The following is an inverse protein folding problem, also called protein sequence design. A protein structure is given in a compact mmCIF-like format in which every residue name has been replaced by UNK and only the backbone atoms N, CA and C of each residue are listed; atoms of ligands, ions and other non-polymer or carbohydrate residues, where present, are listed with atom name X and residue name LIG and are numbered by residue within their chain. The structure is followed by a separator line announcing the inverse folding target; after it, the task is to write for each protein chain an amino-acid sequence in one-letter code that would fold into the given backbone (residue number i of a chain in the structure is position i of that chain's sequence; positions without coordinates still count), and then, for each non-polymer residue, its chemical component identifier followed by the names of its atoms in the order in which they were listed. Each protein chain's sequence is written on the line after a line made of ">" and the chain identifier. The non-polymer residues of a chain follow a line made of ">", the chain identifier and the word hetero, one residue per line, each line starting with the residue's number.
data_IF_644585993985
#
_entry.id   IF_644585993985
#
_cell.length_a   1.000
_cell.length_b   1.000
_cell.length_c   1.000
_cell.angle_alpha   90.00
_cell.angle_beta   90.00
_cell.angle_gamma   90.00
#
_symmetry.space_group_name_H-M   'P 1'
#
loop_
_entity.id
_entity.type
_entity.pdbx_description
1 polymer ?
#
# COMPACT_ATOMS: atom_id res chain seq x y z
N UNK A 1 23.65 -9.74 10.82
CA UNK A 1 22.65 -11.09 10.94
C UNK A 1 21.39 -10.30 9.74
N UNK A 2 22.16 -9.57 8.83
CA UNK A 2 21.26 -9.48 7.77
C UNK A 2 20.88 -9.91 6.30
N UNK A 3 22.22 -10.98 6.10
CA UNK A 3 22.49 -11.44 4.60
C UNK A 3 21.35 -12.69 4.20
N UNK A 4 21.56 -13.67 5.49
CA UNK A 4 20.36 -14.53 5.09
C UNK A 4 19.22 -14.33 5.12
N UNK A 5 18.13 -13.65 5.92
CA UNK A 5 17.18 -12.85 5.61
C UNK A 5 17.05 -12.29 4.08
N UNK A 6 18.41 -11.71 4.37
CA UNK A 6 17.87 -10.95 2.08
C UNK A 6 18.17 -12.08 1.42
N UNK A 7 18.63 -13.19 1.53
CA UNK A 7 18.97 -14.29 0.57
C UNK A 7 17.36 -14.83 0.25
N UNK A 8 16.65 -15.56 1.71
CA UNK A 8 15.55 -16.06 1.69
C UNK A 8 14.54 -14.73 0.52
N UNK A 9 14.69 -13.40 0.81
CA UNK A 9 13.66 -12.40 0.12
C UNK A 9 14.25 -12.30 -1.47
N UNK A 10 15.59 -12.25 -1.40
CA UNK A 10 15.91 -12.45 -2.80
C UNK A 10 15.34 -13.46 -3.35
N UNK A 11 15.41 -14.94 -2.94
CA UNK A 11 15.26 -16.24 -3.17
C UNK A 11 13.74 -15.89 -4.04
N UNK A 12 12.75 -15.77 -3.18
CA UNK A 12 11.31 -15.41 -3.44
C UNK A 12 11.32 -14.38 -4.43
N UNK A 13 12.09 -13.45 -4.89
CA UNK A 13 11.69 -12.38 -5.71
C UNK A 13 12.65 -12.63 -6.94
N UNK A 14 13.58 -13.65 -6.86
CA UNK A 14 13.96 -14.43 -8.15
C UNK A 14 13.19 -15.49 -8.42
N UNK A 15 12.32 -16.75 -7.93
CA UNK A 15 11.41 -17.39 -8.26
C UNK A 15 10.13 -16.94 -8.49
N UNK A 16 10.10 -15.11 -8.23
CA UNK A 16 8.62 -14.44 -8.67
C UNK A 16 7.16 -14.93 -8.00
N UNK A 17 6.14 -14.44 -8.73
CA UNK A 17 4.73 -14.89 -8.02
C UNK A 17 4.43 -15.69 -9.10
N UNK A 18 3.89 -16.90 -8.56
CA UNK A 18 3.40 -17.81 -9.08
C UNK A 18 2.32 -17.48 -10.36
N UNK A 19 2.41 -17.75 -11.50
CA UNK A 19 1.25 -17.79 -12.91
C UNK A 19 0.34 -18.88 -12.62
N UNK A 20 -0.01 -19.32 -11.92
CA UNK A 20 -0.43 -20.36 -12.07
C UNK A 20 -2.66 -19.83 -12.09
N UNK A 21 -2.83 -20.03 -12.87
CA UNK A 21 -4.49 -19.67 -14.24
C UNK A 21 -5.52 -19.90 -13.12
N UNK A 22 -4.83 -21.39 -12.25
CA UNK A 22 -6.19 -21.87 -11.66
C UNK A 22 -6.48 -21.76 -10.02
N UNK A 23 -5.34 -20.82 -9.79
CA UNK A 23 -5.23 -20.36 -8.07
C UNK A 23 -5.85 -18.58 -8.46
N UNK A 24 -6.64 -18.47 -6.75
CA UNK A 24 -7.06 -17.19 -6.86
C UNK A 24 -5.92 -16.11 -6.81
N UNK A 25 -6.36 -15.04 -6.40
CA UNK A 25 -5.50 -13.83 -6.59
C UNK A 25 -4.98 -14.06 -4.49
N UNK A 26 -5.80 -14.35 -3.76
CA UNK A 26 -5.11 -14.09 -2.41
C UNK A 26 -4.55 -15.30 -1.98
N UNK A 27 -4.29 -17.09 -2.92
CA UNK A 27 -3.70 -17.71 -2.51
C UNK A 27 -2.53 -17.77 -3.05
N UNK A 28 -2.26 -16.89 -4.14
CA UNK A 28 -1.22 -16.43 -5.56
C UNK A 28 -0.15 -15.44 -4.50
N UNK A 29 -0.84 -14.33 -3.60
CA UNK A 29 -0.38 -13.53 -2.75
C UNK A 29 0.59 -14.07 -1.58
N UNK A 30 -0.59 -15.50 -0.59
CA UNK A 30 -0.47 -16.30 0.63
C UNK A 30 1.16 -16.89 -0.22
N UNK A 31 0.91 -18.00 -0.74
CA UNK A 31 1.98 -18.36 -1.43
C UNK A 31 2.94 -17.84 -1.28
N UNK A 32 3.19 -16.36 -2.27
CA UNK A 32 4.51 -15.55 -2.15
C UNK A 32 5.15 -14.65 -0.98
N UNK A 33 3.91 -14.34 0.04
CA UNK A 33 4.37 -13.52 1.16
C UNK A 33 5.04 -14.79 2.36
N UNK A 34 3.76 -15.64 2.18
CA UNK A 34 4.25 -16.39 3.77
C UNK A 34 5.29 -16.93 4.10
N UNK A 35 5.78 -17.47 2.79
CA UNK A 35 7.76 -17.85 3.39
C UNK A 35 8.50 -16.89 3.58
N UNK A 36 8.45 -15.87 3.64
CA UNK A 36 9.21 -14.60 4.01
C UNK A 36 8.48 -13.40 4.81
N UNK A 37 6.97 -13.63 5.84
CA UNK A 37 6.37 -12.76 6.97
C UNK A 37 7.56 -12.18 7.70
N UNK A 38 8.35 -12.99 8.23
CA UNK A 38 8.85 -12.69 9.52
C UNK A 38 10.37 -12.25 9.20
N UNK A 39 10.75 -12.00 7.38
CA UNK A 39 11.70 -11.21 6.98
C UNK A 39 11.53 -9.87 6.17
N UNK A 40 10.07 -9.85 6.22
CA UNK A 40 9.49 -9.21 4.75
C UNK A 40 10.08 -7.46 5.20
N UNK A 41 10.08 -6.90 6.39
CA UNK A 41 10.36 -5.62 6.91
C UNK A 41 11.93 -5.42 6.43
N UNK A 42 12.54 -5.59 6.29
CA UNK A 42 14.28 -5.49 6.62
C UNK A 42 14.49 -5.19 5.03
N UNK A 43 14.34 -6.16 4.16
CA UNK A 43 14.37 -6.03 3.14
C UNK A 43 13.11 -4.79 1.91
N UNK A 44 12.58 -5.06 2.51
CA UNK A 44 11.26 -3.82 1.88
C UNK A 44 10.96 -2.28 2.43
N UNK A 45 11.41 -2.11 3.60
CA UNK A 45 12.19 -1.20 4.13
C UNK A 45 13.19 0.18 3.21
N UNK A 46 14.24 -0.93 2.98
CA UNK A 46 14.83 -0.26 1.83
C UNK A 46 14.57 -0.31 0.31
N UNK A 47 13.63 -0.37 -0.17
CA UNK A 47 12.97 -0.74 -1.75
C UNK A 47 11.64 0.39 -1.45
N UNK A 48 11.09 0.37 -0.40
CA UNK A 48 9.41 0.64 -0.66
C UNK A 48 9.49 2.32 0.48
N UNK A 49 9.93 3.15 -0.13
CA UNK A 49 10.74 4.49 -0.42
C UNK A 49 9.49 5.32 -0.11
N UNK A 50 9.29 6.57 0.37
CA UNK A 50 7.92 7.42 0.41
C UNK A 50 6.87 7.10 1.46
N UNK A 51 6.97 5.80 2.40
CA UNK A 51 6.09 5.77 3.28
C UNK A 51 5.86 6.63 4.52
N UNK A 52 7.23 6.81 5.12
CA UNK A 52 7.00 7.77 6.57
C UNK A 52 6.75 9.06 5.76
N UNK A 53 7.00 9.65 4.38
CA UNK A 53 6.33 10.82 4.42
C UNK A 53 5.15 10.79 4.10
N UNK A 54 4.59 10.06 3.41
CA UNK A 54 3.39 9.76 3.05
C UNK A 54 2.56 9.90 4.50
N UNK A 55 2.85 8.85 5.32
CA UNK A 55 2.18 8.71 6.72
C UNK A 55 1.92 9.90 8.01
N UNK A 56 3.10 10.92 7.30
CA UNK A 56 3.41 11.90 8.27
C UNK A 56 2.79 13.47 7.53
N UNK A 57 2.57 13.07 6.09
CA UNK A 57 1.61 13.75 5.77
C UNK A 57 -0.08 13.80 5.95
N UNK A 58 -0.15 12.74 6.31
CA UNK A 58 -1.91 11.84 6.43
C UNK A 58 -2.07 12.70 7.15
N UNK A 59 -3.61 13.13 7.90
CA UNK A 59 -4.44 13.49 8.88
C UNK A 59 -4.49 12.35 9.79
N UNK A 60 -4.43 12.54 11.46
CA UNK A 60 -4.35 11.53 12.28
C UNK A 60 -4.53 12.45 13.46
N UNK A 61 -6.00 13.57 13.42
CA UNK A 61 -6.21 13.90 14.66
C UNK A 61 -6.87 13.04 16.32
N UNK A 62 -7.10 13.14 17.44
CA UNK A 62 -7.78 12.68 18.02
C UNK A 62 -8.92 12.10 17.80
N UNK A 63 -9.66 11.17 17.74
CA UNK A 63 -10.29 10.58 17.88
C UNK A 63 -11.02 10.07 15.96
N UNK A 64 -9.96 10.45 15.23
CA UNK A 64 -9.65 9.87 14.03
C UNK A 64 -9.84 7.78 13.99
N UNK A 65 -10.90 7.36 12.95
CA UNK A 65 -10.67 6.24 12.69
C UNK A 65 -9.72 6.31 11.19
N UNK A 66 -8.91 5.69 10.82
CA UNK A 66 -8.05 5.21 10.04
C UNK A 66 -7.93 3.61 9.17
N UNK A 67 -7.97 3.72 7.80
CA UNK A 67 -8.03 2.43 7.67
C UNK A 67 -6.85 1.94 6.38
N UNK A 68 -5.71 1.36 6.88
CA UNK A 68 -4.75 0.82 5.81
C UNK A 68 -5.37 -0.19 4.92
N UNK A 69 -5.53 -0.23 4.20
CA UNK A 69 -5.82 -0.93 2.61
C UNK A 69 -4.45 -1.87 1.91
N UNK A 70 -4.30 -3.23 1.77
CA UNK A 70 -3.16 -3.77 1.29
C UNK A 70 -1.78 -3.21 2.93
N UNK A 71 -2.32 -3.60 4.56
CA UNK A 71 -1.51 -3.19 5.30
C UNK A 71 -0.14 -4.08 5.41
N UNK A 72 -0.08 -5.48 4.96
CA UNK A 72 0.64 -6.23 5.24
C UNK A 72 1.07 -6.70 7.01
N UNK A 73 2.37 -6.59 6.56
CA UNK A 73 2.75 -6.50 8.80
C UNK A 73 2.28 -5.11 9.53
N UNK A 74 1.90 -4.54 8.79
CA UNK A 74 0.78 -3.16 9.73
C UNK A 74 2.46 -2.48 10.28
N UNK A 75 3.49 -2.62 9.53
CA UNK A 75 4.86 -1.65 9.85
C UNK A 75 4.61 0.32 9.52
N UNK A 76 3.52 0.04 8.90
CA UNK A 76 3.21 1.69 8.52
C UNK A 76 2.78 2.52 9.48
N UNK A 77 1.73 1.64 10.22
CA UNK A 77 1.36 2.55 11.64
C UNK A 77 2.31 3.05 12.62
N UNK A 78 3.56 2.23 12.37
CA UNK A 78 4.72 3.05 13.12
C UNK A 78 4.89 4.14 13.12
N UNK A 79 4.77 4.30 11.92
CA UNK A 79 5.63 6.26 11.20
C UNK A 79 4.07 7.10 11.71
N UNK A 80 3.36 6.76 12.46
CA UNK A 80 2.09 7.82 13.07
C UNK A 80 2.80 8.38 14.11
N UNK A 81 3.32 7.65 14.49
CA UNK A 81 4.31 7.71 15.94
C UNK A 81 3.47 8.20 17.16
N UNK A 82 3.20 8.75 18.44
CA UNK A 82 2.49 8.98 19.34
C UNK A 82 0.90 9.71 18.62
N UNK A 83 0.87 9.44 17.46
CA UNK A 83 -0.69 10.22 16.98
C UNK A 83 -1.60 9.09 16.90
N UNK A 84 -0.60 7.87 16.99
CA UNK A 84 -1.96 6.50 16.77
C UNK A 84 -2.52 6.57 17.68
N UNK A 85 -1.82 6.57 19.00
CA UNK A 85 -2.19 6.64 20.27
C UNK A 85 -3.85 7.48 20.49
N UNK A 86 -3.91 8.41 19.92
CA UNK A 86 -5.16 9.20 20.21
C UNK A 86 -5.80 9.17 18.83
N UNK A 87 -5.51 8.46 18.12
CA UNK A 87 -7.09 8.05 16.97
C UNK A 87 -7.88 6.78 17.63
N UNK A 88 -9.04 7.41 17.63
CA UNK A 88 -10.08 5.88 18.08
C UNK A 88 -10.43 5.03 17.29
N UNK A 89 -9.73 4.84 16.38
CA UNK A 89 -9.09 3.18 15.61
C UNK A 89 -8.39 3.32 14.54
N UNK A 90 -7.32 2.52 14.29
CA UNK A 90 -6.80 1.95 12.99
C UNK A 90 -6.92 0.39 12.71
N UNK A 91 -7.44 0.45 11.45
CA UNK A 91 -7.78 -0.93 10.60
C UNK A 91 -6.73 -1.14 9.74
N UNK A 92 -6.25 -2.34 9.90
CA UNK A 92 -5.14 -3.25 9.10
C UNK A 92 -6.08 -4.04 8.47
N UNK A 93 -6.09 -3.57 6.98
CA UNK A 93 -6.50 -5.15 6.16
C UNK A 93 -5.74 -5.69 4.77
N UNK A 94 -5.46 -6.62 4.93
CA UNK A 94 -4.87 -7.61 4.06
C UNK A 94 -5.55 -9.07 3.10
N UNK A 95 -4.94 -9.33 2.62
CA UNK A 95 -5.54 -10.98 1.75
C UNK A 95 -4.62 -11.92 2.33
N UNK A 96 -3.13 -12.17 3.24
CA UNK A 96 -2.08 -12.38 3.18
C UNK A 96 -2.45 -12.95 5.14
N UNK A 97 -2.90 -13.98 5.01
CA UNK A 97 -2.94 -14.36 6.81
C UNK A 97 -1.71 -14.54 7.60
N UNK A 98 -0.44 -14.99 6.64
CA UNK A 98 0.78 -15.43 7.19
C UNK A 98 1.63 -13.25 7.84
N UNK A 99 0.80 -12.37 6.90
CA UNK A 99 1.34 -10.81 6.97
C UNK A 99 0.65 -10.72 8.38
N UNK A 100 -0.63 -10.79 8.01
CA UNK A 100 -1.44 -10.39 9.56
C UNK A 100 -1.58 -10.65 10.63
N UNK A 101 -0.97 -11.94 10.71
CA UNK A 101 -0.33 -12.51 12.18
C UNK A 101 0.63 -11.78 12.88
N UNK A 102 1.97 -11.37 11.71
CA UNK A 102 2.98 -10.40 12.15
C UNK A 102 2.21 -9.09 12.69
N UNK A 103 1.43 -8.49 11.61
CA UNK A 103 -0.01 -7.34 11.99
C UNK A 103 -0.11 -7.60 13.57
N UNK A 104 -0.61 -8.06 13.50
CA UNK A 104 -1.50 -8.95 15.55
C UNK A 104 -0.46 -8.70 16.02
N UNK A 105 0.26 -9.50 16.32
CA UNK A 105 1.98 -9.58 17.17
C UNK A 105 2.44 -8.11 17.69
N UNK A 106 2.40 -6.90 16.10
CA UNK A 106 3.33 -6.06 16.38
C UNK A 106 2.94 -4.96 17.34
N UNK A 107 1.18 -5.28 17.18
CA UNK A 107 -0.04 -4.58 17.43
C UNK A 107 -0.33 -4.90 18.83
N UNK A 108 -0.66 -6.25 19.31
CA UNK A 108 -0.94 -6.69 20.18
C UNK A 108 -1.32 -5.76 21.50
N UNK A 109 -0.54 -4.91 21.79
CA UNK A 109 -0.27 -3.82 23.10
C UNK A 109 -1.07 -2.36 22.86
N UNK A 110 -1.85 -2.56 21.48
CA UNK A 110 -2.51 -1.31 21.07
C UNK A 110 -4.40 -1.81 21.16
N UNK A 111 -4.57 -1.23 21.74
CA UNK A 111 -6.53 -1.47 21.91
C UNK A 111 -7.47 -0.85 20.77
N UNK A 112 -6.52 0.08 20.39
CA UNK A 112 -7.23 1.00 19.37
C UNK A 112 -7.05 0.60 17.77
N UNK A 113 -6.28 -1.13 17.87
CA UNK A 113 -5.66 -1.25 16.57
C UNK A 113 -6.49 -2.52 16.21
N UNK A 114 -7.09 -2.72 15.04
CA UNK A 114 -7.57 -3.98 14.62
C UNK A 114 -7.15 -4.42 13.21
N UNK A 115 -7.20 -5.89 13.04
CA UNK A 115 -6.25 -6.65 12.30
C UNK A 115 -7.82 -7.71 11.27
N UNK A 116 -7.81 -7.12 9.90
CA UNK A 116 -8.79 -7.82 9.45
C UNK A 116 -8.34 -8.43 8.29
N UNK A 117 -8.45 -10.12 8.11
CA UNK A 117 -8.69 -10.62 7.14
C UNK A 117 -9.71 -9.76 5.65
N UNK A 118 -9.09 -9.35 4.76
CA UNK A 118 -10.21 -8.99 3.73
C UNK A 118 -9.56 -8.43 2.55
N UNK A 119 -10.38 -8.16 1.38
CA UNK A 119 -10.11 -7.79 -0.23
C UNK A 119 -10.19 -6.12 0.21
N UNK A 120 -9.44 -5.60 -0.24
CA UNK A 120 -9.17 -4.15 -0.03
C UNK A 120 -10.28 -3.63 -1.41
N UNK A 121 -11.11 -4.18 -2.19
CA UNK A 121 -12.01 -3.94 -3.08
C UNK A 121 -13.26 -4.21 -2.38
N UNK A 122 -13.48 -4.72 -1.48
CA UNK A 122 -15.11 -5.55 -0.69
C UNK A 122 -14.57 -4.75 0.48
N UNK A 123 -13.51 -4.61 1.58
CA UNK A 123 -13.40 -4.43 2.91
C UNK A 123 -14.76 -3.20 3.49
N UNK A 124 -15.41 -3.16 4.34
CA UNK A 124 -16.40 -2.42 5.02
C UNK A 124 -16.31 -1.74 6.29
N UNK A 125 -16.04 -0.70 6.59
CA UNK A 125 -15.85 -0.67 8.14
C UNK A 125 -17.10 -0.17 8.73
N UNK A 126 -18.06 -0.53 9.65
CA UNK A 126 -19.00 -0.01 10.10
C UNK A 126 -19.51 1.38 10.16
N UNK A 127 -18.35 2.08 10.12
CA UNK A 127 -19.10 3.69 9.73
C UNK A 127 -18.04 4.17 8.90
N UNK A 128 -18.40 5.41 8.35
CA UNK A 128 -17.50 6.11 7.33
C UNK A 128 -16.05 6.43 8.16
N UNK A 129 -14.99 6.38 7.84
CA UNK A 129 -14.01 7.00 8.43
C UNK A 129 -13.06 8.21 7.62
N UNK A 130 -11.99 8.93 8.67
CA UNK A 130 -11.35 9.79 8.52
C UNK A 130 -10.54 9.69 7.51
N UNK A 131 -9.90 8.89 7.38
CA UNK A 131 -8.70 8.28 6.10
C UNK A 131 -8.49 7.23 6.11
N UNK A 132 -7.95 7.09 4.66
CA UNK A 132 -7.52 5.37 4.02
C UNK A 132 -6.64 5.92 2.98
N UNK A 133 -5.85 4.60 3.36
CA UNK A 133 -4.54 4.59 2.58
C UNK A 133 -4.21 3.31 2.24
N UNK A 134 -3.37 3.48 0.91
CA UNK A 134 -2.71 2.55 0.63
C UNK A 134 -1.17 2.64 0.11
N UNK A 135 -0.10 1.58 0.79
CA UNK A 135 1.33 1.84 0.79
C UNK A 135 1.83 0.68 -0.13
N UNK A 136 1.94 0.82 -1.02
CA UNK A 136 2.83 -0.53 -2.03
C UNK A 136 1.55 -1.62 -2.21
N UNK A 137 0.40 -1.23 -2.30
CA UNK A 137 -0.85 -2.15 -2.62
C UNK A 137 -1.41 -2.09 -3.77
N UNK A 138 -1.54 -0.89 -4.11
CA UNK A 138 -2.77 -0.66 -5.51
C UNK A 138 -1.68 -1.79 -6.94
N UNK A 139 -1.02 -1.54 -7.02
CA UNK A 139 0.17 -2.05 -7.82
C UNK A 139 0.26 -3.51 -7.64
N UNK A 140 -0.40 -4.06 -6.71
CA UNK A 140 -0.98 -5.58 -6.20
C UNK A 140 -1.70 -6.05 -6.54
N UNK A 141 -3.07 -5.42 -6.58
CA UNK A 141 -4.10 -5.45 -6.44
C UNK A 141 -5.03 -5.31 -7.96
N UNK A 142 -5.30 -6.19 -8.37
CA UNK A 142 -5.61 -6.37 -9.96
C UNK A 142 -6.81 -5.55 -10.59
N UNK A 143 -7.74 -5.02 -9.40
CA UNK A 143 -8.80 -4.42 -10.22
C UNK A 143 -8.65 -3.18 -8.98
N UNK A 144 -7.77 -2.18 -9.00
CA UNK A 144 -7.13 -1.49 -8.40
C UNK A 144 -8.15 -0.58 -8.02
N UNK A 145 -9.46 -0.11 -9.22
CA UNK A 145 -9.57 0.89 -9.45
C UNK A 145 -10.98 0.68 -8.44
N UNK A 146 -11.71 -0.71 -8.61
CA UNK A 146 -12.49 -1.16 -7.59
C UNK A 146 -12.12 -0.81 -6.46
N UNK A 147 -10.76 -1.16 -5.54
CA UNK A 147 -10.22 -0.66 -4.66
C UNK A 147 -10.29 0.84 -4.31
N UNK A 148 -9.57 1.77 -5.20
CA UNK A 148 -9.89 3.19 -4.63
C UNK A 148 -11.38 3.14 -4.35
N UNK A 149 -12.48 3.14 -5.35
CA UNK A 149 -13.83 3.78 -5.51
C UNK A 149 -14.12 2.72 -4.25
N UNK A 150 -14.07 1.22 -3.66
CA UNK A 150 -13.81 1.41 -2.31
C UNK A 150 -13.82 1.98 -1.24
N UNK A 151 -12.73 2.36 -1.35
CA UNK A 151 -11.81 3.41 0.17
C UNK A 151 -12.38 4.80 -0.45
N UNK A 152 -12.86 5.28 -1.82
CA UNK A 152 -13.69 6.50 -1.73
C UNK A 152 -14.92 6.13 -0.92
N UNK A 153 -15.98 5.09 -1.00
CA UNK A 153 -17.24 4.89 -0.61
C UNK A 153 -16.78 4.95 0.92
N UNK A 154 -15.96 4.41 1.86
CA UNK A 154 -15.64 4.26 3.03
C UNK A 154 -15.29 5.85 3.79
N UNK A 155 -14.78 6.54 2.58
CA UNK A 155 -14.29 8.29 3.92
C UNK A 155 -15.81 8.48 3.77
N UNK A 156 -15.80 9.51 5.13
CA UNK A 156 -16.38 10.61 5.17
C UNK A 156 -16.54 11.88 4.19
N UNK A 157 -17.35 12.52 3.53
CA UNK A 157 -17.12 13.90 2.87
C UNK A 157 -16.00 14.39 3.38
N UNK A 158 -15.10 15.02 2.90
CA UNK A 158 -13.98 15.73 3.37
C UNK A 158 -13.09 15.13 3.97
N UNK A 159 -12.94 13.60 3.72
CA UNK A 159 -12.14 12.40 4.93
C UNK A 159 -11.18 12.41 3.38
N UNK A 160 -9.83 11.72 3.32
CA UNK A 160 -9.06 12.22 3.08
C UNK A 160 -7.93 10.52 2.62
N UNK A 161 -8.11 10.35 1.20
CA UNK A 161 -7.25 9.33 0.91
C UNK A 161 -5.98 9.74 0.33
N UNK A 162 -5.11 8.61 1.17
CA UNK A 162 -3.20 8.81 1.08
C UNK A 162 -2.78 7.52 0.14
N UNK A 163 -1.88 7.96 -0.83
CA UNK A 163 -1.31 6.97 -1.87
C UNK A 163 -0.09 7.02 -1.96
N UNK A 164 1.15 5.77 -1.55
CA UNK A 164 1.96 5.70 -1.85
C UNK A 164 2.41 4.56 -2.95
N UNK A 165 3.07 4.68 -3.74
CA UNK A 165 3.18 3.43 -4.89
C UNK A 165 4.10 3.60 -5.43
N UNK A 166 4.07 2.19 -6.33
CA UNK A 166 5.27 2.35 -8.14
C UNK A 166 4.08 2.75 -8.62
N UNK A 167 5.41 3.60 -10.06
CA UNK A 167 4.16 3.76 -11.25
C UNK A 167 5.40 4.04 -12.36
N UNK A 168 4.63 4.17 -13.32
CA UNK A 168 5.60 4.20 -14.68
C UNK A 168 5.39 5.92 -15.08
N UNK A 169 6.84 6.78 -15.09
CA UNK A 169 6.47 8.01 -15.33
C UNK A 169 5.94 8.41 -16.72
N UNK A 170 4.98 9.44 -16.96
CA UNK A 170 4.86 9.90 -18.48
C UNK A 170 6.32 10.42 -18.90
N UNK A 171 6.07 10.26 -20.55
CA UNK A 171 7.12 10.22 -20.99
C UNK A 171 8.37 9.19 -21.24
N UNK A 172 8.22 9.03 -20.43
CA UNK A 172 9.54 7.55 -19.90
C UNK A 172 9.82 6.99 -21.92
N UNK A 173 11.13 6.70 -22.09
CA UNK A 173 11.54 5.87 -23.39
C UNK A 173 11.05 4.37 -23.11
N UNK A 174 10.47 3.79 -24.47
CA UNK A 174 9.83 2.68 -23.99
C UNK A 174 10.35 1.44 -23.99
N UNK A 175 11.44 1.23 -24.22
CA UNK A 175 12.73 0.78 -23.52
C UNK A 175 12.65 0.50 -22.36
N UNK A 176 13.33 1.38 -21.58
CA UNK A 176 12.65 1.27 -20.31
C UNK A 176 11.84 1.35 -19.38
N UNK A 177 10.77 1.83 -19.75
CA UNK A 177 9.22 1.59 -19.54
C UNK A 177 9.28 -0.35 -19.62
N UNK A 178 9.64 -1.23 -20.86
CA UNK A 178 9.48 -2.45 -21.08
C UNK A 178 10.41 -3.30 -20.16
N UNK A 179 11.46 -2.50 -19.78
CA UNK A 179 12.70 -3.47 -18.98
C UNK A 179 11.52 -3.15 -17.59
N UNK A 180 11.47 -1.93 -16.54
CA UNK A 180 10.70 -2.30 -15.32
C UNK A 180 9.92 -2.97 -15.09
N UNK A 181 8.56 -2.80 -16.21
CA UNK A 181 7.37 -3.89 -16.21
C UNK A 181 7.53 -5.36 -16.30
N UNK A 182 9.01 -5.48 -16.72
CA UNK A 182 9.63 -7.25 -17.24
C UNK A 182 9.97 -7.35 -15.19
N UNK A 183 10.63 -6.66 -14.65
CA UNK A 183 11.30 -6.39 -13.77
C UNK A 183 10.35 -6.75 -12.69
N UNK A 184 9.41 -5.83 -12.14
CA UNK A 184 8.58 -5.81 -11.45
C UNK A 184 7.54 -6.61 -11.41
N UNK A 185 7.13 -7.02 -13.04
CA UNK A 185 6.13 -7.60 -13.30
C UNK A 185 6.61 -9.24 -12.44
N UNK A 186 7.86 -9.27 -12.91
CA UNK A 186 8.03 -10.49 -12.09
C UNK A 186 7.65 -10.93 -10.87
N UNK A 187 7.74 -9.68 -9.21
CA UNK A 187 6.80 -10.04 -8.28
C UNK A 187 5.67 -9.41 -8.44
N UNK A 188 4.30 -10.16 -9.31
CA UNK A 188 3.22 -9.63 -9.44
C UNK A 188 2.86 -8.32 -9.48
N UNK A 189 3.98 -7.62 -9.42
CA UNK A 189 3.85 -6.07 -9.38
C UNK A 189 3.47 -5.12 -10.76
N UNK A 190 2.38 -4.80 -10.65
CA UNK A 190 1.79 -4.20 -12.30
C UNK A 190 1.54 -2.35 -12.02
N UNK A 191 3.09 -2.42 -12.56
CA UNK A 191 3.20 -0.78 -12.94
C UNK A 191 2.49 -0.10 -13.79
N UNK A 192 1.54 1.13 -13.23
CA UNK A 192 0.39 1.62 -13.98
C UNK A 192 0.97 3.17 -13.69
N UNK A 193 0.26 4.10 -15.17
CA UNK A 193 0.53 5.50 -15.15
C UNK A 193 -0.98 5.73 -14.81
N UNK A 194 -1.77 4.81 -14.56
CA UNK A 194 -3.56 5.65 -14.27
C UNK A 194 -3.82 6.08 -13.52
N UNK A 195 -3.50 5.04 -12.17
CA UNK A 195 -3.19 5.40 -10.73
C UNK A 195 -3.68 6.97 -10.19
N UNK A 196 -2.42 7.25 -10.61
CA UNK A 196 -2.45 8.98 -10.18
C UNK A 196 -3.62 9.77 -11.00
N UNK A 197 -3.69 9.26 -12.26
CA UNK A 197 -4.81 9.94 -13.42
C UNK A 197 -6.39 9.92 -12.47
N UNK A 198 -6.40 8.65 -12.04
CA UNK A 198 -7.40 7.77 -11.96
C UNK A 198 -8.07 8.49 -10.06
N UNK A 199 -7.21 8.93 -9.66
CA UNK A 199 -7.08 9.44 -8.22
C UNK A 199 -7.51 10.65 -7.99
N UNK A 200 -7.31 11.75 -9.19
CA UNK A 200 -6.77 12.99 -9.41
C UNK A 200 -8.21 13.26 -10.13
N UNK A 201 -8.91 12.47 -10.93
CA UNK A 201 -10.30 12.71 -11.57
C UNK A 201 -11.38 12.98 -10.18
N UNK A 202 -11.35 12.21 -9.34
CA UNK A 202 -12.17 11.80 -8.03
C UNK A 202 -12.18 12.51 -6.60
N UNK A 203 -11.08 12.89 -6.83
CA UNK A 203 -10.58 13.65 -5.53
C UNK A 203 -9.73 15.19 -5.38
N UNK A 204 -10.46 15.93 -4.61
CA UNK A 204 -9.56 17.19 -4.60
C UNK A 204 -8.21 16.55 -4.12
N UNK A 205 -6.91 17.29 -5.32
CA UNK A 205 -5.89 17.13 -4.54
C UNK A 205 -5.16 17.90 -4.19
N UNK A 206 -5.01 17.09 -2.84
CA UNK A 206 -4.10 18.31 -1.53
C UNK A 206 -2.35 18.24 -1.86
N UNK A 207 -1.80 17.03 -2.33
CA UNK A 207 -0.33 16.86 -2.56
C UNK A 207 -0.20 15.94 -3.53
N UNK A 208 0.56 16.01 -4.60
CA UNK A 208 0.83 14.99 -5.72
C UNK A 208 2.48 15.54 -6.06
N UNK A 209 3.46 14.26 -5.67
CA UNK A 209 5.00 13.98 -6.31
C UNK A 209 5.09 12.61 -6.90
N UNK A 210 6.11 12.93 -8.25
CA UNK A 210 6.65 11.60 -8.26
C UNK A 210 8.38 12.03 -8.00
N UNK A 211 8.56 10.56 -7.54
CA UNK A 211 10.35 10.58 -7.19
C UNK A 211 10.71 9.40 -7.81
N UNK A 212 11.90 8.99 -6.96
CA UNK A 212 12.85 7.79 -7.42
C UNK A 212 13.42 7.20 -6.47
N UNK A 213 13.77 5.88 -5.82
CA UNK A 213 14.29 5.81 -4.82
C UNK A 213 15.12 4.22 -5.71
N UNK A 214 16.06 4.58 -4.27
CA UNK A 214 17.21 3.46 -4.94
C UNK A 214 16.58 1.81 -5.09
N UNK A 215 17.26 0.63 -5.80
CA UNK A 215 16.30 -0.20 -5.89
C UNK A 215 17.88 -1.16 -4.87
N UNK A 216 18.18 -1.84 -3.84
CA UNK A 216 18.75 -2.81 -3.29
C UNK A 216 19.94 -3.65 -4.11
N UNK A 217 20.82 -3.43 -3.79
CA UNK A 217 21.72 -4.46 -4.80
C UNK A 217 22.13 -3.68 -6.06
N UNK A 218 21.30 -3.03 -6.51
CA UNK A 218 21.16 -2.45 -8.02
C UNK A 218 21.47 -0.76 -8.17
N UNK A 219 22.53 0.25 -7.68
CA UNK A 219 22.62 1.13 -7.25
C UNK A 219 23.01 2.14 -8.70
N UNK A 220 22.68 1.61 -9.97
CA UNK A 220 22.21 2.67 -11.21
C UNK A 220 20.76 2.50 -11.50
N UNK A 221 19.80 1.99 -10.64
CA UNK A 221 18.72 1.38 -11.15
C UNK A 221 17.89 1.99 -9.76
N UNK A 222 16.95 3.28 -10.40
CA UNK A 222 16.07 3.54 -9.49
C UNK A 222 14.74 3.15 -9.92
N UNK A 223 13.83 2.63 -9.14
CA UNK A 223 12.73 2.70 -9.20
C UNK A 223 11.43 3.93 -8.64
N UNK A 224 10.99 4.01 -10.03
CA UNK A 224 9.47 5.58 -10.07
C UNK A 224 8.60 5.53 -8.64
N UNK A 225 8.22 6.12 -8.05
CA UNK A 225 7.14 5.86 -7.18
C UNK A 225 6.57 7.34 -7.50
N UNK A 226 5.25 7.43 -7.04
CA UNK A 226 4.81 8.85 -6.54
C UNK A 226 3.82 8.69 -5.06
N UNK A 227 3.60 9.49 -4.49
CA UNK A 227 2.69 9.98 -3.55
C UNK A 227 1.80 10.74 -3.98
N UNK A 228 0.53 10.39 -3.28
CA UNK A 228 -0.86 11.28 -3.62
C UNK A 228 -1.67 11.56 -2.12
N UNK A 229 -2.01 12.44 -1.82
CA UNK A 229 -2.84 12.84 -0.95
C UNK A 229 -4.12 13.56 -1.49
N UNK A 230 -5.59 13.26 -1.25
CA UNK A 230 -6.47 13.78 -1.48
C UNK A 230 -7.87 13.93 -0.99
N UNK A 231 -8.52 14.66 -0.79
CA UNK A 231 -9.50 14.66 0.02
C UNK A 231 -11.10 14.09 -1.11
N UNK A 232 -11.70 13.39 -0.55
CA UNK A 232 -12.87 13.78 -1.10
C UNK A 232 -13.77 14.72 -0.86
N UNK A 233 -14.37 14.96 -1.87
CA UNK A 233 -15.41 15.64 -2.42
C UNK A 233 -16.61 15.94 -1.11
N UNK A 234 -17.24 17.36 -1.02
CA UNK A 234 -17.94 17.24 -0.18
C UNK A 234 -18.94 17.32 -0.85
N UNK A 235 -20.30 16.78 -1.27
CA UNK A 235 -21.40 17.16 -2.04
C UNK A 235 -21.90 18.37 -1.81
N UNK A 236 -21.98 18.99 -2.80
CA UNK A 236 -22.78 20.60 -3.04
C UNK A 236 -23.97 20.17 -2.78
N UNK A 237 -24.64 20.68 -1.37
CA UNK A 237 -26.21 20.33 -0.91
C UNK A 237 -26.96 20.87 -2.06
N UNK A 238 -26.61 21.88 -2.69
CA UNK A 238 -27.45 22.62 -3.90
C UNK A 238 -27.70 22.04 -5.12
N UNK A 239 -27.44 20.67 -5.32
CA UNK A 239 -27.71 19.93 -6.12
C UNK A 239 -28.57 18.65 -6.28
#
# INVERSE_FOLDING_TARGET
>A
MGVAADLKVVASLVRGMDRDRHSTHAERIQRFYAPQAAAYDQFRERLLHGRQALIAALPCAPGDHIVELGSGTGRNLLFFDDRLAHAARADLVDLCPALLEVAHERHAHRPNVRVFLGDATRYRPVHPVDCVYFSYALSMIPDWQAAISNALRMLKPGGTLGVVDFHLPEGMRQPARAFLRRWFGHDGVRLSDEHPRFLRERLDTVSFSTLRGPIPYLPLIRAPYYLFIGRKRVADPAQ
#
